data_IF_676491350899
#
_entry.id   IF_676491350899
#
_cell.length_a   1.000
_cell.length_b   1.000
_cell.length_c   1.000
_cell.angle_alpha   90.00
_cell.angle_beta   90.00
_cell.angle_gamma   90.00
#
_symmetry.space_group_name_H-M   'P 1'
#
loop_
_entity.id
_entity.type
_entity.pdbx_description
1 polymer ?
#
# COMPACT_ATOMS: atom_id res chain seq x y z
N UNK A 1 14.38 -20.02 1.31
CA UNK A 1 15.49 -20.93 1.57
C UNK A 1 16.73 -19.83 1.72
N UNK A 2 17.73 -20.37 2.72
CA UNK A 2 18.95 -20.46 3.48
C UNK A 2 19.71 -19.70 2.29
N UNK A 3 20.71 -18.46 2.04
CA UNK A 3 21.74 -18.40 1.24
C UNK A 3 22.65 -19.41 0.97
N UNK A 4 23.26 -20.53 1.92
CA UNK A 4 24.18 -21.46 1.90
C UNK A 4 23.74 -22.85 1.32
N UNK A 5 22.16 -22.70 1.11
CA UNK A 5 21.75 -23.82 -0.02
C UNK A 5 21.74 -23.06 -1.20
N UNK A 6 21.53 -22.27 -1.64
CA UNK A 6 21.19 -21.11 -2.91
C UNK A 6 22.69 -21.46 -3.52
N UNK A 7 23.67 -21.71 -2.77
CA UNK A 7 25.46 -21.57 -2.57
C UNK A 7 25.22 -22.91 -3.67
N UNK A 8 25.17 -23.69 -2.50
CA UNK A 8 25.43 -24.98 -3.24
C UNK A 8 24.82 -25.66 -3.59
N UNK A 9 23.30 -24.92 -4.25
CA UNK A 9 22.99 -25.44 -5.75
C UNK A 9 23.17 -25.25 -6.90
N UNK A 10 24.10 -24.05 -6.89
CA UNK A 10 24.95 -23.11 -7.57
C UNK A 10 25.58 -24.23 -8.67
N UNK A 11 26.26 -25.01 -7.49
CA UNK A 11 27.52 -25.50 -7.47
C UNK A 11 27.30 -26.57 -8.26
N UNK A 12 25.97 -27.57 -7.94
CA UNK A 12 25.66 -28.69 -8.52
C UNK A 12 25.41 -29.32 -9.36
N UNK A 13 24.06 -28.17 -9.56
CA UNK A 13 23.00 -28.06 -11.38
C UNK A 13 22.82 -26.51 -11.68
N UNK A 14 24.44 -25.98 -12.40
CA UNK A 14 23.86 -24.72 -12.79
C UNK A 14 22.67 -24.75 -13.76
N UNK A 15 22.43 -25.90 -14.35
CA UNK A 15 21.20 -25.05 -15.12
C UNK A 15 19.37 -24.86 -14.01
N UNK A 16 19.22 -25.66 -13.42
CA UNK A 16 18.04 -26.31 -12.33
C UNK A 16 18.03 -25.04 -11.94
N UNK A 17 19.04 -24.26 -11.20
CA UNK A 17 19.30 -22.88 -10.61
C UNK A 17 19.30 -21.72 -11.51
N UNK A 18 19.76 -22.09 -12.69
CA UNK A 18 19.20 -20.37 -13.38
C UNK A 18 17.68 -20.74 -14.29
N UNK A 19 16.82 -21.85 -14.15
CA UNK A 19 15.60 -22.45 -14.51
C UNK A 19 14.61 -21.93 -13.51
N UNK A 20 15.38 -22.10 -12.21
CA UNK A 20 14.42 -21.39 -10.71
C UNK A 20 14.25 -19.97 -10.53
N UNK A 21 15.38 -19.51 -10.79
CA UNK A 21 15.54 -17.97 -11.01
C UNK A 21 14.73 -17.59 -11.77
N UNK A 22 14.97 -18.04 -13.24
CA UNK A 22 13.82 -17.54 -14.41
C UNK A 22 12.43 -17.28 -14.13
N UNK A 23 11.75 -18.33 -13.38
CA UNK A 23 10.63 -18.74 -12.96
C UNK A 23 10.33 -17.82 -11.87
N UNK A 24 11.50 -17.63 -10.87
CA UNK A 24 10.89 -16.32 -9.41
C UNK A 24 10.79 -15.05 -10.04
N UNK A 25 11.95 -14.46 -10.99
CA UNK A 25 12.02 -13.33 -11.58
C UNK A 25 10.52 -13.26 -12.85
N UNK A 26 10.27 -14.02 -13.34
CA UNK A 26 8.45 -14.32 -13.64
C UNK A 26 7.45 -14.16 -12.88
N UNK A 27 7.52 -15.29 -12.13
CA UNK A 27 6.17 -14.77 -10.99
C UNK A 27 6.00 -13.63 -10.15
N UNK A 28 7.78 -12.83 -10.00
CA UNK A 28 7.76 -11.39 -9.04
C UNK A 28 7.24 -10.76 -9.86
N UNK A 29 7.94 -10.57 -11.55
CA UNK A 29 7.22 -9.50 -12.57
C UNK A 29 5.66 -9.53 -12.79
N UNK A 30 5.43 -10.94 -12.60
CA UNK A 30 3.41 -11.02 -12.70
C UNK A 30 2.84 -10.63 -11.60
N UNK A 31 3.14 -10.78 -10.56
CA UNK A 31 2.75 -10.12 -9.12
C UNK A 31 2.65 -8.99 -8.91
N UNK A 32 3.68 -8.36 -9.50
CA UNK A 32 3.73 -6.38 -9.98
C UNK A 32 2.86 -6.00 -10.47
N UNK A 33 2.69 -6.86 -11.59
CA UNK A 33 1.79 -6.38 -12.75
C UNK A 33 0.53 -5.95 -12.46
N UNK A 34 0.13 -7.41 -11.43
CA UNK A 34 -1.45 -8.06 -11.47
C UNK A 34 -1.65 -7.06 -9.90
N UNK A 35 -0.69 -6.63 -8.79
CA UNK A 35 -0.97 -5.90 -7.65
C UNK A 35 -0.93 -4.03 -8.28
N UNK A 36 -0.07 -3.73 -9.31
CA UNK A 36 -0.53 -2.63 -10.16
C UNK A 36 -1.83 -2.67 -11.12
N UNK A 37 -2.15 -3.26 -11.77
CA UNK A 37 -3.30 -3.24 -12.25
C UNK A 37 -4.55 -3.28 -11.15
N UNK A 38 -4.73 -4.06 -10.14
CA UNK A 38 -5.93 -4.13 -9.26
C UNK A 38 -5.63 -2.93 -8.23
N UNK A 39 -4.29 -2.19 -8.41
CA UNK A 39 -4.63 -0.49 -7.79
C UNK A 39 -5.22 0.01 -8.83
N UNK A 40 -5.41 -0.18 -9.63
CA UNK A 40 -5.60 0.97 -10.94
C UNK A 40 -7.24 0.70 -10.94
N UNK A 41 -7.50 -0.66 -10.62
CA UNK A 41 -8.78 -0.76 -10.22
C UNK A 41 -9.82 0.08 -8.80
N UNK A 42 -9.23 0.01 -8.04
CA UNK A 42 -9.19 0.28 -6.67
C UNK A 42 -9.20 1.75 -6.60
N UNK A 43 -8.84 2.72 -7.57
CA UNK A 43 -8.51 4.01 -7.72
C UNK A 43 -9.93 4.60 -8.57
N UNK A 44 -10.38 3.22 -9.37
CA UNK A 44 -11.84 3.64 -10.02
C UNK A 44 -12.77 3.31 -8.96
N UNK A 45 -12.46 2.99 -7.70
CA UNK A 45 -13.85 3.21 -6.87
C UNK A 45 -14.01 4.43 -6.16
N UNK A 46 -13.30 5.73 -6.05
CA UNK A 46 -12.95 6.44 -5.31
C UNK A 46 -14.60 7.57 -6.40
N UNK A 47 -13.84 7.62 -7.85
CA UNK A 47 -14.85 7.58 -8.76
C UNK A 47 -16.49 7.42 -8.26
N UNK A 48 -16.39 5.86 -7.92
CA UNK A 48 -17.24 5.05 -7.92
C UNK A 48 -18.09 5.90 -6.40
N UNK A 49 -17.41 5.90 -5.41
CA UNK A 49 -18.11 6.33 -4.33
C UNK A 49 -18.78 7.83 -4.72
N UNK A 50 -17.99 8.91 -5.18
CA UNK A 50 -18.39 10.12 -5.74
C UNK A 50 -19.71 10.16 -6.24
N UNK A 51 -20.07 9.09 -7.06
CA UNK A 51 -21.21 9.08 -7.80
C UNK A 51 -22.11 8.73 -6.84
N UNK A 52 -21.70 7.95 -6.02
CA UNK A 52 -23.11 7.31 -5.31
C UNK A 52 -23.50 8.12 -4.15
N UNK A 53 -22.89 8.75 -3.25
CA UNK A 53 -22.73 9.59 -2.69
C UNK A 53 -23.28 11.00 -3.45
N UNK A 54 -22.72 11.54 -4.33
CA UNK A 54 -23.93 12.55 -4.79
C UNK A 54 -25.22 12.51 -5.70
N UNK A 55 -25.21 11.39 -5.96
CA UNK A 55 -27.09 10.49 -6.25
C UNK A 55 -27.58 10.27 -5.38
N UNK A 56 -27.13 9.86 -3.76
CA UNK A 56 -28.14 10.28 -2.93
C UNK A 56 -27.98 11.42 -2.01
N UNK A 57 -27.33 12.38 -2.40
CA UNK A 57 -27.57 13.80 -1.96
C UNK A 57 -28.48 14.06 -2.48
N UNK A 58 -29.70 15.37 -1.73
CA UNK A 58 -30.09 16.39 -2.58
C UNK A 58 -30.22 17.45 -3.83
N UNK A 59 -30.34 17.62 -4.95
CA UNK A 59 -29.78 17.41 -5.70
C UNK A 59 -29.29 19.89 -5.35
N UNK A 60 -29.97 19.96 -4.53
CA UNK A 60 -29.74 21.01 -4.38
C UNK A 60 -27.78 21.04 -3.99
N UNK A 61 -27.56 20.15 -2.98
CA UNK A 61 -26.11 20.03 -2.82
C UNK A 61 -25.32 18.98 -3.38
N UNK A 62 -25.54 18.59 -3.99
CA UNK A 62 -24.84 17.32 -5.26
C UNK A 62 -23.45 18.00 -5.32
N UNK A 63 -23.50 19.72 -5.88
CA UNK A 63 -22.47 19.67 -5.98
C UNK A 63 -21.11 20.06 -4.93
N UNK A 64 -21.76 20.55 -3.71
CA UNK A 64 -20.65 20.51 -3.02
C UNK A 64 -20.20 19.22 -2.57
N UNK A 65 -21.15 18.05 -2.13
CA UNK A 65 -20.59 16.73 -2.16
C UNK A 65 -19.46 15.97 -2.95
N UNK A 66 -19.89 16.21 -4.01
CA UNK A 66 -18.75 16.29 -5.03
C UNK A 66 -17.58 16.99 -4.68
N UNK A 67 -17.37 18.24 -4.38
CA UNK A 67 -16.34 19.22 -4.24
C UNK A 67 -15.28 18.41 -2.77
N UNK A 68 -16.30 17.67 -2.53
CA UNK A 68 -15.57 17.24 -0.73
C UNK A 68 -14.68 16.00 -1.12
N UNK A 69 -15.94 15.14 -2.21
CA UNK A 69 -14.63 13.90 -2.50
C UNK A 69 -13.65 14.41 -3.04
N UNK A 70 -13.62 15.15 -3.92
CA UNK A 70 -11.84 15.75 -5.31
C UNK A 70 -11.47 16.19 -3.65
N UNK A 71 -11.47 16.79 -2.41
CA UNK A 71 -10.52 17.27 -1.65
C UNK A 71 -10.39 16.37 -0.83
N UNK A 72 -11.03 15.26 -0.47
CA UNK A 72 -10.47 14.45 0.43
C UNK A 72 -9.48 13.44 -0.18
N UNK A 73 -9.56 13.27 -1.86
CA UNK A 73 -8.93 12.48 -2.92
C UNK A 73 -7.24 12.96 -2.68
N UNK A 74 -7.25 14.38 -2.55
CA UNK A 74 -5.92 15.35 -2.50
C UNK A 74 -5.37 14.92 -1.17
N UNK A 75 -6.22 15.63 -0.18
CA UNK A 75 -5.44 15.28 1.20
C UNK A 75 -5.19 13.96 1.50
N UNK A 76 -6.04 13.11 0.99
CA UNK A 76 -5.59 11.56 1.64
C UNK A 76 -3.96 11.49 0.80
N UNK A 77 -4.25 11.93 -0.72
CA UNK A 77 -3.04 11.35 -1.26
C UNK A 77 -1.88 12.12 -0.62
N UNK A 78 -1.40 13.06 -0.18
CA UNK A 78 -0.86 13.69 0.57
C UNK A 78 -0.50 13.18 1.96
N UNK A 79 -1.55 12.79 2.91
CA UNK A 79 -1.64 12.92 3.99
C UNK A 79 -0.84 11.52 4.22
N UNK A 80 -1.09 10.30 3.07
CA UNK A 80 -0.29 9.11 3.10
C UNK A 80 1.12 9.10 2.96
N UNK A 81 0.98 9.99 1.87
CA UNK A 81 2.44 10.40 1.26
C UNK A 81 3.54 10.81 2.81
N UNK A 82 2.96 11.59 3.23
CA UNK A 82 3.99 12.54 4.50
C UNK A 82 4.14 11.06 5.41
N UNK A 83 2.97 10.57 6.09
CA UNK A 83 3.29 9.58 7.33
C UNK A 83 2.69 8.14 7.23
N UNK A 84 1.45 7.74 6.38
CA UNK A 84 0.52 6.93 6.09
C UNK A 84 1.44 5.29 6.03
N UNK A 85 2.21 6.04 5.09
CA UNK A 85 2.68 4.58 4.47
C UNK A 85 3.88 4.39 6.10
N UNK A 86 4.48 5.32 6.43
CA UNK A 86 5.74 5.19 7.36
C UNK A 86 4.93 4.35 8.80
N UNK A 87 3.53 4.68 8.78
CA UNK A 87 3.31 4.30 9.71
C UNK A 87 3.04 2.78 9.28
N UNK A 88 2.16 2.51 8.71
CA UNK A 88 1.62 1.14 7.80
C UNK A 88 2.74 0.13 7.73
N UNK A 89 3.75 0.66 7.48
CA UNK A 89 4.83 -0.49 6.93
C UNK A 89 6.00 -0.38 7.54
N UNK A 90 6.00 0.72 8.40
CA UNK A 90 7.74 1.30 8.68
C UNK A 90 8.12 0.21 9.63
N UNK A 91 7.62 -0.41 9.95
CA UNK A 91 8.05 -1.66 10.67
C UNK A 91 8.12 -3.03 10.65
N UNK A 92 7.07 -3.65 9.70
CA UNK A 92 6.91 -4.71 9.24
C UNK A 92 7.70 -5.03 7.60
N UNK A 93 8.38 -3.64 6.88
CA UNK A 93 8.77 -3.91 5.74
C UNK A 93 7.52 -4.56 4.86
N UNK A 94 8.10 -4.86 3.34
CA UNK A 94 7.78 -5.85 2.57
C UNK A 94 8.58 -7.23 3.32
N UNK A 95 8.86 -7.66 4.70
CA UNK A 95 8.59 -8.44 5.06
C UNK A 95 7.26 -9.50 5.04
N UNK A 96 6.44 -8.99 5.27
CA UNK A 96 5.41 -9.09 5.17
C UNK A 96 4.10 -9.43 4.05
N UNK A 97 5.24 -9.15 2.75
CA UNK A 97 4.54 -9.79 1.73
C UNK A 97 5.57 -10.32 0.69
N UNK A 98 5.85 -11.36 1.06
CA UNK A 98 6.89 -12.56 0.51
C UNK A 98 6.91 -12.56 -1.11
N UNK A 99 5.57 -12.45 -1.86
CA UNK A 99 5.05 -12.81 -2.86
C UNK A 99 5.47 -11.33 -3.51
N UNK A 100 6.09 -10.30 -3.05
CA UNK A 100 6.90 -9.03 -3.93
C UNK A 100 8.20 -8.62 -3.63
N UNK A 101 8.80 -10.27 -3.16
CA UNK A 101 10.16 -10.18 -3.22
C UNK A 101 11.06 -9.59 -1.80
N UNK A 102 10.03 -9.48 -0.40
CA UNK A 102 10.19 -10.06 0.56
C UNK A 102 11.28 -8.76 1.41
N UNK A 103 11.38 -7.44 0.77
CA UNK A 103 12.56 -6.80 1.27
C UNK A 103 12.88 -6.17 3.34
N UNK A 104 14.02 -6.25 3.42
CA UNK A 104 13.79 -5.83 4.62
C UNK A 104 14.25 -4.26 5.04
N UNK A 105 13.60 -3.26 4.54
CA UNK A 105 13.98 -2.33 4.10
C UNK A 105 13.67 -1.42 5.04
N UNK A 106 12.46 -2.05 6.17
CA UNK A 106 12.30 -1.27 7.20
C UNK A 106 11.97 -1.81 8.54
N UNK A 107 13.24 -1.55 8.93
CA UNK A 107 13.49 -2.19 10.57
C UNK A 107 13.08 -1.81 11.64
N UNK A 108 12.51 -0.07 11.74
CA UNK A 108 12.70 -0.25 12.95
C UNK A 108 10.76 0.14 12.91
N UNK A 109 10.40 -0.72 13.88
CA UNK A 109 9.26 -0.73 14.76
C UNK A 109 9.48 -0.21 16.41
N UNK A 110 8.16 -0.02 16.98
CA UNK A 110 7.78 -0.13 17.93
C UNK A 110 7.11 -1.16 18.56
N UNK A 111 7.33 -2.23 18.65
CA UNK A 111 6.92 -3.43 19.41
C UNK A 111 6.59 -3.55 20.59
N UNK A 112 5.31 -4.30 20.66
CA UNK A 112 5.22 -4.76 22.57
C UNK A 112 5.51 -6.13 22.75
N UNK A 113 6.11 -6.63 23.20
CA UNK A 113 6.39 -8.64 22.98
C UNK A 113 4.85 -8.75 23.91
N UNK A 114 4.28 -9.62 23.03
CA UNK A 114 3.16 -10.30 24.02
C UNK A 114 2.91 -11.74 23.57
N UNK A 115 3.48 -12.30 24.05
CA UNK A 115 2.96 -13.94 24.50
C UNK A 115 4.07 -14.53 23.74
N UNK A 116 5.92 -14.12 23.80
CA UNK A 116 6.89 -14.47 22.96
C UNK A 116 6.63 -13.97 21.49
N UNK A 117 6.08 -13.46 20.82
CA UNK A 117 6.12 -12.67 19.89
C UNK A 117 5.94 -11.13 19.87
N UNK A 118 6.67 -10.28 18.85
CA UNK A 118 7.33 -9.27 18.90
C UNK A 118 5.49 -8.31 17.90
N UNK A 119 4.62 -7.90 18.67
CA UNK A 119 3.70 -7.25 17.77
C UNK A 119 4.04 -6.29 17.71
N UNK A 120 4.65 -5.13 16.27
CA UNK A 120 5.11 -4.00 15.61
C UNK A 120 3.57 -3.22 15.83
N UNK A 121 3.60 -2.15 16.32
CA UNK A 121 2.24 -1.16 16.25
C UNK A 121 2.91 -0.27 15.50
N UNK A 122 3.78 0.43 15.72
CA UNK A 122 4.39 1.66 14.73
C UNK A 122 5.34 1.70 13.98
N UNK A 123 6.05 1.66 12.73
CA UNK A 123 7.03 1.81 11.93
C UNK A 123 7.29 3.31 12.40
N UNK A 124 8.46 3.72 12.39
CA UNK A 124 9.30 5.12 12.41
C UNK A 124 10.44 5.30 11.07
N UNK A 125 10.22 4.47 9.84
CA UNK A 125 10.88 4.75 9.10
C UNK A 125 10.14 4.68 7.61
N UNK A 126 10.54 5.55 6.94
CA UNK A 126 9.53 5.38 5.35
C UNK A 126 8.75 6.73 5.36
N UNK A 127 9.00 7.82 6.61
CA UNK A 127 8.00 9.05 6.17
C UNK A 127 8.67 9.82 4.82
N UNK A 128 8.37 10.40 3.95
CA UNK A 128 8.11 11.24 2.53
C UNK A 128 8.64 10.23 1.63
N UNK A 129 8.55 8.39 2.35
CA UNK A 129 9.32 7.78 1.49
C UNK A 129 10.84 7.92 1.21
N UNK A 130 11.51 8.53 2.05
CA UNK A 130 13.28 9.13 2.54
C UNK A 130 13.89 8.15 2.71
N UNK A 131 15.06 8.44 2.51
CA UNK A 131 15.93 7.10 3.67
C UNK A 131 16.51 5.79 2.84
N UNK A 132 16.24 5.73 1.68
CA UNK A 132 16.89 4.56 0.92
C UNK A 132 16.09 3.15 0.70
N UNK A 133 14.80 3.62 1.04
CA UNK A 133 13.80 2.81 0.87
C UNK A 133 13.02 2.77 -0.67
N UNK A 134 13.46 3.66 -2.26
CA UNK A 134 13.18 3.49 -3.12
C UNK A 134 13.30 2.13 -3.71
N UNK A 135 12.92 0.64 -3.26
CA UNK A 135 12.73 -0.42 -3.57
C UNK A 135 11.41 -0.15 -5.16
N UNK A 136 11.77 -0.61 -6.23
CA UNK A 136 10.26 -0.90 -6.96
C UNK A 136 9.16 -1.57 -6.41
N UNK A 137 9.46 -3.17 -5.31
CA UNK A 137 8.38 -3.14 -4.59
C UNK A 137 7.44 -2.11 -3.51
N UNK A 138 8.55 -1.28 -3.22
CA UNK A 138 8.09 -0.41 -1.72
C UNK A 138 6.98 0.64 -2.26
N UNK A 139 7.37 1.24 -3.99
CA UNK A 139 6.82 1.73 -4.29
C UNK A 139 5.41 1.19 -5.11
N UNK A 140 5.21 0.02 -5.55
CA UNK A 140 4.03 -0.22 -6.13
C UNK A 140 3.06 -0.66 -4.50
N UNK A 141 3.90 -1.32 -4.05
CA UNK A 141 3.19 -1.07 -2.28
C UNK A 141 2.20 0.02 -1.62
N UNK A 142 3.13 0.57 -1.79
CA UNK A 142 2.76 2.27 -1.61
C UNK A 142 1.50 2.73 -2.44
N UNK A 143 1.75 2.43 -4.06
CA UNK A 143 0.80 2.88 -4.78
C UNK A 143 -0.80 2.22 -4.28
N UNK A 144 -0.84 0.96 -4.20
CA UNK A 144 -2.06 -0.02 -3.97
C UNK A 144 -2.58 0.15 -2.43
N UNK A 145 -1.45 0.44 -1.61
CA UNK A 145 -2.24 0.50 0.20
C UNK A 145 -2.91 2.07 -0.02
N UNK A 146 -2.34 2.88 -0.60
CA UNK A 146 -3.15 4.86 -0.78
C UNK A 146 -3.82 4.75 -1.28
N UNK A 147 -4.03 3.66 -2.24
CA UNK A 147 -6.25 3.78 -2.69
C UNK A 147 -7.00 2.96 -1.82
N UNK A 148 -6.48 2.01 -0.75
CA UNK A 148 -7.35 1.60 -0.18
C UNK A 148 -7.19 2.64 1.42
N UNK A 149 -6.48 3.24 1.46
CA UNK A 149 -6.62 4.20 2.58
C UNK A 149 -7.27 5.54 2.08
N UNK A 150 -7.38 6.23 0.91
CA UNK A 150 -8.35 6.90 0.37
C UNK A 150 -9.81 6.36 0.32
N UNK A 151 -10.02 5.31 0.00
CA UNK A 151 -11.10 4.51 -0.30
C UNK A 151 -11.79 4.45 1.09
N UNK A 152 -10.59 4.25 2.07
CA UNK A 152 -11.52 4.18 3.80
C UNK A 152 -11.57 5.86 3.70
N UNK A 153 -10.82 6.96 4.04
CA UNK A 153 -11.31 8.00 3.88
C UNK A 153 -12.37 9.03 3.74
N UNK A 154 -13.00 8.23 2.28
CA UNK A 154 -14.54 8.50 1.59
C UNK A 154 -15.73 8.39 2.39
N UNK A 155 -15.34 7.11 3.29
CA UNK A 155 -16.70 6.45 3.69
C UNK A 155 -17.30 7.61 4.66
N UNK A 156 -16.32 7.95 5.93
CA UNK A 156 -17.31 9.11 6.76
C UNK A 156 -17.79 10.44 5.89
N UNK A 157 -17.52 10.99 5.01
CA UNK A 157 -17.68 11.65 3.71
C UNK A 157 -18.76 11.32 3.27
N UNK A 158 -19.72 10.67 3.29
CA UNK A 158 -20.63 9.64 2.00
C UNK A 158 -21.53 9.81 3.60
N UNK A 159 -21.03 9.09 4.63
CA UNK A 159 -22.05 9.31 5.85
C UNK A 159 -22.06 10.55 6.71
N UNK A 160 -21.59 11.36 6.49
CA UNK A 160 -22.04 12.52 6.62
C UNK A 160 -22.35 14.00 5.67
N UNK A 161 -22.53 13.20 4.44
CA UNK A 161 -23.30 13.88 3.64
C UNK A 161 -24.39 15.20 3.78
N UNK A 162 -23.92 16.09 3.20
CA UNK A 162 -25.27 17.55 3.61
C UNK A 162 -24.63 18.38 4.91
N UNK A 163 -24.01 18.06 5.70
CA UNK A 163 -23.73 18.00 7.27
C UNK A 163 -22.75 18.84 7.65
N UNK A 164 -21.38 18.60 6.81
CA UNK A 164 -20.36 19.91 6.89
C UNK A 164 -20.49 21.39 6.01
N UNK A 165 -20.02 21.79 7.28
CA UNK A 165 -20.00 22.95 6.87
C UNK A 165 -18.50 23.26 6.13
N UNK A 166 -17.86 23.94 4.85
CA UNK A 166 -16.83 24.36 4.50
C UNK A 166 -16.94 25.40 5.69
N UNK A 167 -15.60 25.42 6.85
CA UNK A 167 -15.14 26.65 7.75
C UNK A 167 -14.79 27.79 6.86
#
# INVERSE_FOLDING_TARGET
MTQQQLDAAKSKEPFAYNLALLVDENRLGINFVWTLVTGYLVMFMQAGFALVETGLCRAKNAGHTMAMNFMVYGLGMIGYFICGFAFQFGGVGLVGVPNLGGLSALTKELAIPIGGTNWGIIGYKGFFLDDGTYDVGVAVMFLFQMVFMDTTATIPTGAMAERWKWS
#
